data_IF_767706520144
#
_entry.id   IF_767706520144
#
_cell.length_a   1.000
_cell.length_b   1.000
_cell.length_c   1.000
_cell.angle_alpha   90.00
_cell.angle_beta   90.00
_cell.angle_gamma   90.00
#
_symmetry.space_group_name_H-M   'P 1'
#
loop_
_entity.id
_entity.type
_entity.pdbx_description
1 polymer ?
#
# COMPACT_ATOMS: atom_id res chain seq x y z
N UNK A 1 0.39 26.89 3.50
CA UNK A 1 1.33 26.88 2.35
C UNK A 1 1.91 25.39 1.92
N UNK A 2 0.73 24.54 1.08
CA UNK A 2 1.15 23.34 0.89
C UNK A 2 0.23 22.78 -0.36
N UNK A 3 0.59 23.84 -1.70
CA UNK A 3 -0.08 23.23 -2.83
C UNK A 3 0.88 23.47 -3.77
N UNK A 4 2.36 22.53 -3.94
CA UNK A 4 2.97 22.72 -4.41
C UNK A 4 4.17 21.21 -4.27
N UNK A 5 3.34 20.08 -4.14
CA UNK A 5 4.02 18.73 -4.70
C UNK A 5 3.21 18.22 -5.85
N UNK A 6 2.18 17.84 -6.60
CA UNK A 6 1.22 17.35 -7.19
C UNK A 6 0.29 18.24 -8.59
N UNK A 7 1.05 18.84 -9.09
CA UNK A 7 -0.16 19.23 -10.61
C UNK A 7 -1.13 18.07 -10.52
N UNK A 8 -2.38 18.83 -9.91
CA UNK A 8 -3.70 17.39 -10.42
C UNK A 8 -4.07 18.03 -11.68
N UNK A 9 -4.18 17.86 -12.88
CA UNK A 9 -4.85 18.68 -14.10
C UNK A 9 -5.82 18.42 -14.25
N UNK A 10 -6.80 19.46 -14.04
CA UNK A 10 -8.03 19.81 -14.22
C UNK A 10 -8.98 19.30 -15.52
N UNK A 11 -8.34 18.63 -16.05
CA UNK A 11 -8.99 17.69 -17.30
C UNK A 11 -10.01 16.85 -16.65
N UNK A 12 -9.71 15.95 -15.76
CA UNK A 12 -10.63 14.45 -15.89
C UNK A 12 -10.87 14.12 -14.17
N UNK A 13 -10.61 15.16 -13.06
CA UNK A 13 -10.88 14.56 -11.64
C UNK A 13 -11.43 13.54 -11.21
N UNK A 14 -12.97 13.68 -11.87
CA UNK A 14 -13.92 12.81 -10.73
C UNK A 14 -14.01 11.16 -11.76
N UNK A 15 -13.63 11.18 -13.18
CA UNK A 15 -13.14 9.67 -13.68
C UNK A 15 -11.49 9.28 -12.87
N UNK A 16 -10.63 10.03 -12.63
CA UNK A 16 -9.55 9.84 -11.86
C UNK A 16 -9.57 9.44 -10.97
N UNK A 17 -10.56 9.98 -9.90
CA UNK A 17 -11.21 9.81 -8.46
C UNK A 17 -11.75 8.64 -8.65
N UNK A 18 -12.67 8.40 -9.15
CA UNK A 18 -13.37 6.55 -9.15
C UNK A 18 -12.62 5.34 -9.26
N UNK A 19 -11.68 5.80 -10.48
CA UNK A 19 -10.98 4.93 -11.25
C UNK A 19 -9.43 4.56 -9.67
N UNK A 20 -8.94 5.63 -8.86
CA UNK A 20 -8.24 5.42 -7.82
C UNK A 20 -9.15 5.04 -6.39
N UNK A 21 -10.03 5.02 -6.27
CA UNK A 21 -11.13 4.80 -4.99
C UNK A 21 -11.61 2.86 -5.57
N UNK A 22 -11.47 2.49 -6.65
CA UNK A 22 -11.43 1.26 -7.21
C UNK A 22 -10.47 0.39 -6.59
N UNK A 23 -9.20 0.52 -6.98
CA UNK A 23 -8.11 0.48 -6.63
C UNK A 23 -7.57 0.71 -5.36
N UNK A 24 -7.57 1.44 -4.81
CA UNK A 24 -7.45 1.50 -3.41
C UNK A 24 -8.58 0.73 -2.93
N UNK A 25 -9.64 0.31 -2.79
CA UNK A 25 -10.32 -1.06 -2.58
C UNK A 25 -9.85 -2.47 -2.73
N UNK A 26 -9.03 -2.63 -4.45
CA UNK A 26 -8.28 -4.14 -4.47
C UNK A 26 -6.94 -3.84 -4.02
N UNK A 27 -6.52 -2.99 -3.75
CA UNK A 27 -5.18 -2.78 -3.09
C UNK A 27 -5.71 -2.86 -1.46
N UNK A 28 -6.28 -2.53 -1.02
CA UNK A 28 -6.68 -2.67 0.55
C UNK A 28 -6.78 -4.63 0.90
N UNK A 29 -7.80 -4.87 0.04
CA UNK A 29 -8.30 -6.19 0.05
C UNK A 29 -6.88 -6.92 0.10
N UNK A 30 -6.10 -7.10 -0.78
CA UNK A 30 -4.94 -7.67 -1.32
C UNK A 30 -3.25 -7.59 -0.02
N UNK A 31 -3.27 -6.56 0.56
CA UNK A 31 -2.54 -6.06 1.30
C UNK A 31 -2.92 -6.57 2.84
N UNK A 32 -4.52 -6.11 3.08
CA UNK A 32 -4.81 -6.72 4.61
C UNK A 32 -5.14 -8.22 3.97
N UNK A 33 -5.37 -9.02 3.41
CA UNK A 33 -4.89 -10.55 3.04
C UNK A 33 -4.12 -11.09 2.97
N UNK A 34 -2.64 -10.41 2.43
CA UNK A 34 -1.18 -10.63 2.71
C UNK A 34 -1.19 -10.27 4.21
N UNK A 35 -1.71 -9.28 4.90
CA UNK A 35 -1.12 -9.21 6.40
C UNK A 35 -2.05 -10.63 7.25
N UNK A 36 -3.11 -10.81 6.76
CA UNK A 36 -3.87 -11.97 7.42
C UNK A 36 -3.27 -13.29 7.50
N UNK A 37 -2.70 -13.64 6.41
CA UNK A 37 -1.78 -14.96 6.01
C UNK A 37 -1.06 -14.75 6.80
N UNK A 38 -0.16 -13.55 7.16
CA UNK A 38 0.94 -14.01 8.53
C UNK A 38 0.51 -14.80 9.63
N UNK A 39 -0.72 -14.30 10.38
CA UNK A 39 -1.38 -14.66 11.23
C UNK A 39 -1.64 -16.43 11.25
N UNK A 40 -1.99 -16.62 10.17
CA UNK A 40 -2.36 -18.03 9.13
C UNK A 40 -1.15 -19.22 9.42
N UNK A 41 0.25 -18.17 9.22
CA UNK A 41 1.72 -18.57 9.27
C UNK A 41 1.75 -19.34 10.39
N UNK A 42 1.54 -18.18 11.32
CA UNK A 42 1.48 -18.10 13.17
C UNK A 42 1.21 -19.27 14.22
N UNK A 43 -0.11 -19.55 13.01
CA UNK A 43 -0.76 -20.51 13.78
C UNK A 43 -0.35 -21.96 13.45
N UNK A 44 0.01 -22.01 11.75
CA UNK A 44 0.68 -23.51 11.81
C UNK A 44 1.88 -23.41 12.63
N UNK A 45 2.38 -22.61 12.76
CA UNK A 45 3.69 -22.91 13.34
C UNK A 45 3.54 -23.25 14.92
N UNK A 46 2.32 -22.73 15.26
CA UNK A 46 1.64 -23.24 16.83
C UNK A 46 1.42 -24.93 16.65
N UNK A 47 0.95 -25.39 15.96
CA UNK A 47 0.18 -26.65 15.58
C UNK A 47 1.39 -27.11 15.33
N UNK A 48 2.58 -26.82 14.65
CA UNK A 48 4.06 -27.65 14.46
C UNK A 48 4.42 -27.89 15.69
N UNK A 49 4.36 -26.99 17.06
CA UNK A 49 5.37 -27.13 18.03
C UNK A 49 6.24 -25.94 18.15
N UNK A 50 6.31 -24.78 16.84
CA UNK A 50 7.28 -23.96 16.63
C UNK A 50 7.31 -22.86 17.48
N UNK A 51 6.13 -22.63 17.77
CA UNK A 51 5.69 -21.37 18.46
C UNK A 51 4.10 -21.94 20.00
N UNK A 52 4.76 -21.03 20.97
CA UNK A 52 3.66 -21.18 21.75
C UNK A 52 2.39 -20.47 21.53
N UNK A 53 1.01 -20.91 22.17
CA UNK A 53 -0.24 -19.71 21.99
C UNK A 53 0.14 -18.38 22.55
N UNK A 54 1.04 -18.07 23.34
CA UNK A 54 1.29 -16.73 23.50
C UNK A 54 1.78 -15.94 22.51
N UNK A 55 3.25 -16.12 22.09
CA UNK A 55 3.69 -15.79 20.83
C UNK A 55 2.64 -15.80 19.76
N UNK A 56 1.71 -16.48 19.59
CA UNK A 56 0.34 -16.75 18.48
C UNK A 56 -0.38 -15.10 18.44
N UNK A 57 -0.58 -15.20 20.11
CA UNK A 57 -1.81 -14.29 20.70
C UNK A 57 -0.65 -12.75 20.47
N UNK A 58 0.53 -12.66 20.99
CA UNK A 58 1.03 -11.72 20.40
C UNK A 58 1.24 -11.13 19.34
N UNK A 59 1.09 -11.90 18.43
CA UNK A 59 1.14 -11.23 16.68
C UNK A 59 -0.23 -10.75 16.55
N UNK A 60 -1.25 -11.33 17.03
CA UNK A 60 -2.38 -11.25 16.41
C UNK A 60 -2.49 -9.49 17.17
N UNK A 61 -2.46 -9.45 18.34
CA UNK A 61 -2.69 -7.86 18.67
C UNK A 61 -1.50 -7.46 18.04
N UNK A 62 -0.22 -7.49 17.89
CA UNK A 62 0.58 -6.82 16.67
C UNK A 62 -0.28 -6.36 15.46
N UNK A 63 -1.03 -7.03 14.70
CA UNK A 63 -1.47 -7.02 13.49
C UNK A 63 -3.17 -6.46 13.70
N UNK A 64 -3.33 -6.62 14.68
CA UNK A 64 -4.67 -5.53 15.71
C UNK A 64 -4.55 -3.92 15.30
N UNK A 65 -3.03 -3.72 16.02
CA UNK A 65 -2.34 -2.32 16.58
C UNK A 65 -1.63 -1.88 15.73
N UNK A 66 -1.16 -2.99 14.82
CA UNK A 66 0.02 -2.18 13.85
C UNK A 66 -1.12 -2.09 12.48
N UNK A 67 -0.91 -3.06 11.56
CA UNK A 67 -1.16 -3.62 10.08
C UNK A 67 -2.59 -3.09 9.75
N UNK A 68 -2.90 -3.41 11.09
CA UNK A 68 -4.79 -3.29 10.69
C UNK A 68 -5.61 -1.99 10.41
N UNK A 69 -4.55 -1.54 11.51
CA UNK A 69 -5.06 0.43 11.66
C UNK A 69 -4.45 1.61 10.89
N UNK A 70 -3.06 0.86 9.89
CA UNK A 70 -2.54 1.40 9.31
C UNK A 70 -2.58 1.23 8.20
N UNK A 71 -3.47 0.20 7.38
CA UNK A 71 -3.98 0.02 6.33
C UNK A 71 -5.81 0.68 6.67
N UNK A 72 -6.30 0.36 7.12
CA UNK A 72 -7.23 1.15 7.41
C UNK A 72 -7.15 2.49 6.57
N UNK A 73 -6.22 3.38 8.26
CA UNK A 73 -6.01 4.82 7.63
C UNK A 73 -5.29 5.22 6.48
N UNK A 74 -4.41 4.57 5.76
CA UNK A 74 -4.15 4.71 4.36
C UNK A 74 -5.73 5.13 3.12
N UNK A 75 -6.12 3.54 3.18
CA UNK A 75 -7.22 3.25 2.52
C UNK A 75 -8.88 4.28 2.83
N UNK A 76 -9.10 4.19 3.66
CA UNK A 76 -10.36 5.00 4.47
C UNK A 76 -10.23 6.77 3.72
N UNK A 77 -9.16 7.16 3.35
CA UNK A 77 -9.26 8.21 2.89
C UNK A 77 -10.36 8.85 1.77
N UNK A 78 -10.91 10.22 1.68
CA UNK A 78 -11.91 10.14 0.62
C UNK A 78 -11.06 9.83 -1.05
N UNK A 79 -9.76 9.97 -1.09
CA UNK A 79 -9.17 9.72 -2.01
C UNK A 79 -7.77 9.24 -1.45
N UNK A 80 -7.51 7.85 -1.67
CA UNK A 80 -6.53 7.13 -1.80
C UNK A 80 -5.26 6.80 -2.72
N UNK A 81 -5.19 8.31 -3.28
CA UNK A 81 -4.45 8.18 -4.33
C UNK A 81 -2.76 7.54 -4.01
N UNK A 82 -2.15 8.32 -2.71
CA UNK A 82 -0.89 8.01 -2.50
C UNK A 82 -0.73 6.57 -2.43
N UNK A 83 -1.84 6.14 -1.22
CA UNK A 83 -2.20 4.83 -1.04
C UNK A 83 -2.17 3.64 -2.35
N UNK A 84 -2.98 4.14 -3.57
CA UNK A 84 -2.72 3.13 -4.64
C UNK A 84 -1.16 3.29 -5.21
N UNK A 85 -0.88 3.95 -5.53
CA UNK A 85 0.69 4.31 -5.97
C UNK A 85 1.99 3.47 -4.99
N UNK A 86 1.18 3.64 -3.73
CA UNK A 86 2.61 2.34 -2.71
C UNK A 86 2.19 1.36 -2.95
N UNK A 87 1.16 0.92 -3.27
CA UNK A 87 0.77 -0.34 -3.34
C UNK A 87 0.73 -1.46 -5.05
N UNK A 88 0.97 -0.59 -5.88
CA UNK A 88 1.57 -0.42 -6.93
C UNK A 88 3.28 -1.13 -7.27
N UNK A 89 3.79 0.02 -6.59
CA UNK A 89 5.25 -0.47 -5.84
C UNK A 89 5.26 -1.18 -5.16
N UNK A 90 4.95 -1.60 -3.95
CA UNK A 90 5.13 -2.93 -3.49
C UNK A 90 4.51 -4.44 -3.87
N UNK A 91 4.01 -4.07 -5.68
CA UNK A 91 2.89 -5.08 -6.33
C UNK A 91 2.14 -6.18 -5.68
N UNK A 92 1.14 -5.36 -5.09
CA UNK A 92 -0.22 -5.31 -4.64
C UNK A 92 -1.23 -4.93 -5.44
N UNK A 93 -0.68 -4.15 -6.71
CA UNK A 93 -1.56 -3.92 -7.55
C UNK A 93 -0.82 -3.82 -8.91
N UNK A 94 -1.49 -4.30 -10.05
CA UNK A 94 -0.58 -4.82 -11.65
C UNK A 94 -0.79 -4.17 -12.30
N UNK A 95 -0.54 -4.33 -13.64
CA UNK A 95 -0.27 -3.67 -14.64
C UNK A 95 -2.29 -3.82 -15.24
N UNK A 96 -2.41 -5.40 -15.05
CA UNK A 96 -3.79 -5.32 -15.70
C UNK A 96 -5.02 -4.76 -14.50
N UNK A 97 -4.49 -4.94 -13.09
CA UNK A 97 -5.52 -3.93 -12.97
C UNK A 97 -5.43 -2.15 -13.07
N UNK A 98 -4.46 -1.89 -13.34
CA UNK A 98 -4.00 -0.55 -14.07
C UNK A 98 -5.52 -0.17 -15.64
N UNK A 99 -5.48 -1.48 -16.17
CA UNK A 99 -6.28 -1.41 -17.37
C UNK A 99 -7.43 -0.72 -17.41
N UNK A 100 -7.77 0.21 -17.89
CA UNK A 100 -8.49 1.28 -17.73
C UNK A 100 -8.21 2.94 -17.24
N UNK A 101 -7.10 2.53 -16.88
CA UNK A 101 -6.47 4.14 -16.09
C UNK A 101 -6.77 5.05 -17.61
N UNK A 102 -6.49 6.22 -17.41
CA UNK A 102 -6.36 7.13 -18.08
C UNK A 102 -5.03 7.31 -18.56
N UNK A 103 -4.35 8.31 -19.63
CA UNK A 103 -2.37 8.11 -19.68
C UNK A 103 -2.25 9.39 -18.74
N UNK A 104 -3.25 10.47 -18.29
CA UNK A 104 -2.99 10.93 -16.94
C UNK A 104 -2.17 10.32 -15.75
N UNK A 105 -3.29 9.28 -15.43
CA UNK A 105 -3.14 8.56 -14.13
C UNK A 105 -2.24 7.92 -13.77
N UNK A 106 -1.44 7.07 -15.41
CA UNK A 106 -0.33 5.96 -15.31
C UNK A 106 0.59 7.20 -14.99
N UNK A 107 0.90 8.52 -15.81
CA UNK A 107 2.20 9.36 -15.73
C UNK A 107 2.09 9.53 -14.44
N UNK A 108 1.14 10.09 -13.74
CA UNK A 108 0.93 10.77 -12.12
C UNK A 108 1.57 9.29 -11.50
N UNK A 109 1.19 7.95 -11.77
CA UNK A 109 1.32 7.05 -10.86
C UNK A 109 3.17 6.51 -11.39
N UNK A 110 3.58 6.66 -12.71
CA UNK A 110 5.06 6.44 -12.91
C UNK A 110 5.48 7.42 -12.11
N UNK A 111 5.36 8.93 -12.07
CA UNK A 111 5.99 9.80 -11.46
C UNK A 111 6.15 9.30 -10.00
N UNK A 112 5.06 8.90 -9.36
CA UNK A 112 4.90 8.89 -8.28
C UNK A 112 6.02 7.83 -7.51
N UNK A 113 6.32 6.17 -8.58
CA UNK A 113 6.81 5.25 -8.42
C UNK A 113 8.24 5.57 -8.47
N UNK A 114 8.92 7.03 -9.42
CA UNK A 114 10.19 6.77 -9.30
C UNK A 114 10.40 7.59 -8.27
N UNK A 115 9.88 8.61 -7.64
CA UNK A 115 9.94 9.42 -6.33
C UNK A 115 10.41 8.19 -4.68
N UNK A 116 9.61 7.08 -5.13
CA UNK A 116 9.33 5.82 -4.11
C UNK A 116 11.43 5.58 -4.37
N UNK A 117 11.39 5.40 -5.62
CA UNK A 117 12.40 4.05 -6.15
C UNK A 117 13.39 5.04 -5.87
N UNK A 118 13.66 6.27 -5.75
CA UNK A 118 14.60 7.22 -5.28
C UNK A 118 15.22 7.54 -3.89
N UNK A 119 13.83 7.80 -3.31
CA UNK A 119 13.55 7.83 -1.55
C UNK A 119 14.19 6.44 -0.78
N UNK A 120 13.79 5.12 -1.62
CA UNK A 120 14.17 4.02 -1.05
C UNK A 120 16.21 3.87 -1.39
N UNK A 121 16.44 4.42 -2.64
CA UNK A 121 17.90 4.04 -2.74
C UNK A 121 18.62 5.26 -2.02
N UNK A 122 18.33 6.37 -1.57
CA UNK A 122 18.71 6.96 -0.64
C UNK A 122 19.12 6.66 0.94
N UNK A 123 17.98 5.81 1.23
CA UNK A 123 18.12 4.88 2.63
C UNK A 123 18.77 3.87 2.92
N UNK A 124 19.76 3.67 1.39
CA UNK A 124 20.64 2.06 1.44
C UNK A 124 21.79 2.78 0.99
N UNK A 125 22.26 3.93 0.95
CA UNK A 125 23.62 5.09 1.08
C UNK A 125 23.90 4.92 2.82
N UNK A 126 25.03 3.87 2.85
CA UNK A 126 26.05 3.94 3.75
C UNK A 126 26.62 5.53 4.20
N UNK A 127 26.36 6.01 5.62
CA UNK A 127 26.87 7.24 5.75
C UNK A 127 28.40 7.20 5.91
N UNK A 128 29.24 7.65 4.78
CA UNK A 128 30.37 7.50 4.14
C UNK A 128 31.17 8.11 5.91
N UNK A 129 31.47 6.80 6.74
CA UNK A 129 33.01 6.99 7.56
C UNK A 129 33.73 8.55 7.76
#
# INVERSE_FOLDING_TARGET
MTDAIYPMSEKHPKANRKFRRKLGAIAWERELRFEILKLGDAIRAMEAGELTPFEVNDRIHEFHQGASRDLESRFLESDPGIAVYRAYYDGFLTEEDLAGATDEALETLHRFVEIIRENMRDQETPAED
#
